data_IF_511844340901
#
_entry.id   IF_511844340901
#
_cell.length_a   1.000
_cell.length_b   1.000
_cell.length_c   1.000
_cell.angle_alpha   90.00
_cell.angle_beta   90.00
_cell.angle_gamma   90.00
#
_symmetry.space_group_name_H-M   'P 1'
#
loop_
_entity.id
_entity.type
_entity.pdbx_description
1 polymer ?
#
# COMPACT_ATOMS: atom_id res chain seq x y z
N UNK A 1 16.64 12.08 27.21
CA UNK A 1 17.90 11.55 26.60
C UNK A 1 17.26 10.01 25.72
N UNK A 2 17.92 9.99 24.71
CA UNK A 2 17.34 9.34 23.49
C UNK A 2 17.71 8.03 23.24
N UNK A 3 16.71 7.01 23.37
CA UNK A 3 16.53 5.65 23.33
C UNK A 3 15.43 5.12 21.93
N UNK A 4 16.53 5.56 20.91
CA UNK A 4 15.81 4.46 19.91
C UNK A 4 17.07 4.20 19.31
N UNK A 5 17.98 3.77 19.10
CA UNK A 5 19.36 3.38 18.84
C UNK A 5 18.81 2.22 17.25
N UNK A 6 19.30 2.84 15.88
CA UNK A 6 19.64 2.50 14.99
C UNK A 6 18.24 1.31 14.23
N UNK A 7 16.94 1.22 13.96
CA UNK A 7 17.02 0.27 12.72
C UNK A 7 17.95 0.79 11.55
N UNK A 8 19.00 0.18 10.96
CA UNK A 8 19.76 0.44 10.33
C UNK A 8 18.83 0.09 9.35
N UNK A 9 18.54 0.54 8.44
CA UNK A 9 17.69 0.16 7.45
C UNK A 9 18.30 0.66 6.28
N UNK A 10 19.63 -0.73 5.89
CA UNK A 10 20.53 -0.73 4.88
C UNK A 10 20.60 -1.73 4.27
N UNK A 11 19.33 -2.60 4.37
CA UNK A 11 18.67 -3.51 3.26
C UNK A 11 18.60 -3.29 1.76
N UNK A 12 19.09 -3.78 0.87
CA UNK A 12 18.48 -3.42 -0.28
C UNK A 12 17.09 -3.76 -0.63
N UNK A 13 16.67 -2.88 -1.57
CA UNK A 13 15.22 -2.76 -1.65
C UNK A 13 14.62 -4.58 -1.86
N UNK A 14 15.53 -5.45 -2.58
CA UNK A 14 15.15 -6.79 -2.80
C UNK A 14 15.39 -7.10 -1.37
N UNK A 15 15.97 -7.32 -0.48
CA UNK A 15 16.06 -8.00 0.56
C UNK A 15 14.75 -7.17 1.56
N UNK A 16 14.06 -6.25 1.39
CA UNK A 16 13.17 -5.30 2.35
C UNK A 16 12.40 -6.07 1.49
N UNK A 17 11.68 -6.08 -0.06
CA UNK A 17 10.47 -7.16 -0.49
C UNK A 17 10.40 -8.62 0.12
N UNK A 18 11.67 -8.80 0.27
CA UNK A 18 11.03 -11.18 0.85
C UNK A 18 10.32 -10.56 2.38
N UNK A 19 10.41 -9.51 2.96
CA UNK A 19 10.15 -9.06 4.15
C UNK A 19 8.30 -8.68 3.83
N UNK A 20 7.94 -8.23 2.75
CA UNK A 20 6.77 -8.35 2.74
C UNK A 20 6.23 -9.25 1.22
N UNK A 21 5.81 -10.30 1.02
CA UNK A 21 5.96 -11.14 0.30
C UNK A 21 4.60 -11.08 -0.16
N UNK A 22 3.27 -10.33 0.17
CA UNK A 22 1.99 -9.86 -0.73
C UNK A 22 2.34 -8.62 -1.59
N UNK A 23 3.55 -7.95 -1.32
CA UNK A 23 3.69 -6.99 -2.34
C UNK A 23 4.41 -7.18 -3.82
N UNK A 24 4.14 -6.73 -4.80
CA UNK A 24 4.54 -7.12 -5.72
C UNK A 24 5.16 -5.59 -6.63
N UNK A 25 6.28 -5.64 -7.21
CA UNK A 25 6.73 -5.26 -8.04
C UNK A 25 5.95 -5.47 -9.25
N UNK A 26 5.76 -4.01 -10.02
CA UNK A 26 5.04 -3.67 -11.58
C UNK A 26 6.00 -2.38 -11.80
N UNK A 27 6.22 -2.54 -12.86
CA UNK A 27 6.23 -1.59 -13.89
C UNK A 27 5.82 -0.54 -14.55
N UNK A 28 5.08 0.53 -14.19
CA UNK A 28 3.61 1.33 -14.51
C UNK A 28 4.54 2.89 -14.97
N UNK A 29 4.34 3.21 -16.27
CA UNK A 29 4.44 4.37 -16.69
C UNK A 29 5.98 5.06 -16.34
N UNK A 30 6.97 3.73 -16.60
CA UNK A 30 8.56 4.01 -16.70
C UNK A 30 9.30 4.02 -15.41
N UNK A 31 8.26 4.18 -14.59
CA UNK A 31 8.91 3.79 -13.07
C UNK A 31 8.49 2.68 -12.19
N UNK A 32 9.40 1.78 -11.16
CA UNK A 32 9.28 0.57 -10.63
C UNK A 32 7.87 1.25 -9.80
N UNK A 33 7.15 0.50 -9.43
CA UNK A 33 5.89 0.61 -8.53
C UNK A 33 5.71 -0.45 -7.48
N UNK A 34 5.80 -0.54 -6.12
CA UNK A 34 5.57 -1.76 -5.01
C UNK A 34 3.54 -1.73 -5.09
N UNK A 35 3.37 -2.58 -5.45
CA UNK A 35 1.44 -2.66 -5.58
C UNK A 35 1.45 -3.73 -4.76
N UNK A 36 0.18 -3.69 -3.83
CA UNK A 36 -0.74 -4.22 -3.13
C UNK A 36 -2.29 -4.56 -3.04
N UNK A 37 -2.89 -5.62 -3.14
CA UNK A 37 -4.42 -5.59 -3.14
C UNK A 37 -4.97 -6.32 -1.63
N UNK A 38 -5.86 -5.35 -1.01
CA UNK A 38 -6.62 -5.61 0.11
C UNK A 38 -7.85 -5.98 -0.36
N UNK A 39 -8.70 -7.16 -0.07
CA UNK A 39 -9.65 -7.35 0.08
C UNK A 39 -10.88 -7.40 1.56
N UNK A 40 -11.95 -7.00 1.23
CA UNK A 40 -12.66 -6.52 2.47
C UNK A 40 -14.20 -6.87 1.74
N UNK A 41 -15.21 -7.68 2.84
CA UNK A 41 -16.48 -8.03 3.12
C UNK A 41 -17.14 -6.46 2.74
N UNK A 42 -16.93 -5.77 3.71
CA UNK A 42 -17.85 -4.84 4.17
C UNK A 42 -17.20 -3.52 3.40
N UNK A 43 -17.72 -2.22 3.13
CA UNK A 43 -17.42 -1.29 2.32
C UNK A 43 -16.78 -0.07 3.82
N UNK A 44 -17.31 -0.19 4.74
CA UNK A 44 -16.94 0.91 5.96
C UNK A 44 -15.34 -0.29 6.42
N UNK A 45 -15.00 -1.25 6.29
CA UNK A 45 -14.22 -1.73 6.43
C UNK A 45 -12.87 -1.01 5.86
N UNK A 46 -13.12 -1.51 4.88
CA UNK A 46 -12.27 -1.06 3.47
C UNK A 46 -11.99 0.74 3.25
N UNK A 47 -12.79 1.07 4.12
CA UNK A 47 -12.74 2.38 3.92
C UNK A 47 -11.87 2.93 5.55
N UNK A 48 -11.97 2.79 6.00
CA UNK A 48 -11.50 2.88 7.53
C UNK A 48 -10.13 1.86 7.10
N UNK A 49 -9.73 1.29 6.67
CA UNK A 49 -8.10 0.68 6.51
C UNK A 49 -7.47 1.68 5.23
N UNK A 50 -8.00 2.26 4.51
CA UNK A 50 -7.53 3.48 3.41
C UNK A 50 -7.71 4.84 4.34
N UNK A 51 -7.83 5.07 5.12
CA UNK A 51 -8.27 6.51 6.46
C UNK A 51 -6.78 6.00 7.21
N UNK A 52 -6.53 4.81 7.87
CA UNK A 52 -5.31 4.70 8.14
C UNK A 52 -4.21 4.62 7.66
N UNK A 53 -3.95 4.07 6.36
CA UNK A 53 -2.90 4.29 5.61
C UNK A 53 -2.81 5.75 4.87
N UNK A 54 -3.72 7.03 4.97
CA UNK A 54 -4.10 8.41 4.38
C UNK A 54 -3.27 8.56 5.58
N UNK A 55 -3.38 8.43 7.18
CA UNK A 55 -2.73 8.96 8.21
C UNK A 55 -0.93 8.30 8.03
N UNK A 56 -1.04 7.20 7.67
CA UNK A 56 0.72 6.78 7.45
C UNK A 56 1.61 8.06 6.80
N UNK A 57 0.69 7.97 5.82
CA UNK A 57 1.16 8.81 4.59
C UNK A 57 1.44 9.90 5.03
N UNK A 58 0.81 10.82 5.65
CA UNK A 58 0.95 11.91 6.05
C UNK A 58 1.85 12.17 7.19
N UNK A 59 2.10 10.90 8.41
CA UNK A 59 3.32 11.55 9.31
C UNK A 59 4.73 10.84 8.61
N UNK A 60 4.75 9.90 7.73
CA UNK A 60 6.03 10.21 7.13
C UNK A 60 6.18 10.80 5.71
N UNK A 61 5.15 11.49 5.64
CA UNK A 61 5.49 12.80 4.19
C UNK A 61 5.40 11.90 2.93
N UNK A 62 4.73 11.04 2.85
CA UNK A 62 4.84 10.12 1.65
C UNK A 62 3.86 9.38 1.25
N UNK A 63 3.15 10.02 -0.06
CA UNK A 63 2.08 10.00 -0.51
C UNK A 63 1.28 8.43 -1.39
N UNK A 64 1.25 7.55 -1.21
CA UNK A 64 1.06 6.30 -1.92
C UNK A 64 -0.17 6.71 -2.88
N UNK A 65 -0.31 6.29 -3.96
CA UNK A 65 -1.81 6.35 -4.86
C UNK A 65 -3.03 5.05 -4.07
N UNK A 66 -3.93 5.36 -3.85
CA UNK A 66 -4.81 4.12 -2.96
C UNK A 66 -6.12 4.28 -4.01
N UNK A 67 -6.31 3.56 -4.31
CA UNK A 67 -7.81 3.43 -5.11
C UNK A 67 -8.92 2.29 -4.20
N UNK A 68 -9.83 2.85 -3.68
CA UNK A 68 -10.74 1.71 -2.83
C UNK A 68 -12.00 2.05 -4.04
N UNK A 69 -12.25 0.98 -4.46
CA UNK A 69 -13.51 0.70 -5.27
C UNK A 69 -14.66 0.00 -4.36
N UNK A 70 -15.38 0.99 -4.55
CA UNK A 70 -16.89 0.09 -3.98
C UNK A 70 -17.38 -0.39 -5.45
N UNK A 71 -17.46 -1.77 -4.71
CA UNK A 71 -18.34 -2.60 -6.69
C UNK A 71 -19.95 -1.58 -6.78
N UNK A 72 -20.08 -0.62 -7.27
CA UNK A 72 -21.05 -0.47 -7.47
C UNK A 72 -22.18 -0.71 -8.66
N UNK A 73 -22.86 -2.75 -8.28
CA UNK A 73 -23.80 -3.86 -8.54
C UNK A 73 -23.33 -4.15 -9.83
N UNK A 74 -23.00 -5.54 -9.63
CA UNK A 74 -23.28 -6.16 -10.30
C UNK A 74 -22.97 -7.80 -9.31
N UNK A 75 -24.31 -7.94 -8.51
CA UNK A 75 -24.50 -9.21 -7.98
C UNK A 75 -24.83 -10.07 -9.57
N UNK A 76 -24.06 -11.13 -9.75
CA UNK A 76 -23.74 -12.95 -9.84
C UNK A 76 -23.25 -13.34 -9.15
N UNK A 77 -23.49 -14.26 -7.61
CA UNK A 77 -23.91 -15.30 -7.30
C UNK A 77 -21.94 -15.16 -6.61
N UNK A 78 -21.28 -14.50 -6.86
CA UNK A 78 -19.78 -14.47 -6.18
C UNK A 78 -19.80 -13.33 -4.93
N UNK A 79 -18.86 -13.43 -4.22
CA UNK A 79 -18.51 -12.76 -2.90
C UNK A 79 -17.64 -11.29 -3.66
N UNK A 80 -18.82 -10.10 -3.38
CA UNK A 80 -17.92 -8.95 -3.64
C UNK A 80 -16.28 -8.73 -3.26
N UNK A 81 -15.86 -8.75 -4.22
CA UNK A 81 -14.30 -8.34 -3.40
C UNK A 81 -14.40 -6.53 -3.79
N UNK A 82 -14.01 -6.24 -3.08
CA UNK A 82 -13.84 -4.60 -2.61
C UNK A 82 -12.00 -4.76 -2.24
N UNK A 83 -11.81 -3.77 -3.61
CA UNK A 83 -10.33 -4.06 -3.42
C UNK A 83 -9.89 -2.40 -3.34
N UNK A 84 -9.07 -2.54 -2.29
CA UNK A 84 -7.95 -1.90 -1.79
C UNK A 84 -6.98 -1.96 -2.67
N UNK A 85 -5.98 -0.81 -3.96
CA UNK A 85 -4.54 -0.84 -4.40
C UNK A 85 -4.12 0.33 -3.78
N UNK A 86 -2.96 -0.20 -3.43
CA UNK A 86 -1.93 0.52 -2.71
C UNK A 86 -0.69 0.68 -3.69
N UNK A 87 -0.38 2.01 -4.30
CA UNK A 87 1.19 1.79 -5.63
C UNK A 87 1.91 3.21 -4.76
N UNK A 88 2.96 2.52 -4.59
CA UNK A 88 3.95 3.40 -4.12
C UNK A 88 5.43 3.64 -5.22
N UNK A 89 5.84 4.50 -5.40
CA UNK A 89 7.43 4.52 -6.31
C UNK A 89 8.44 4.36 -5.37
N UNK A 90 9.25 3.28 -5.59
CA UNK A 90 10.50 3.07 -5.19
C UNK A 90 11.38 4.34 -4.50
N UNK A 91 11.46 5.30 -5.64
CA UNK A 91 12.47 6.55 -4.94
C UNK A 91 11.68 6.74 -3.60
N UNK A 92 12.46 6.10 -2.90
CA UNK A 92 12.55 7.05 -1.45
C UNK A 92 13.41 8.56 -1.76
N UNK A 93 13.01 9.23 -1.32
CA UNK A 93 13.43 11.10 -1.09
C UNK A 93 14.59 10.89 -2.13
N UNK A 94 14.29 11.85 -2.96
CA UNK A 94 14.98 12.73 -3.93
C UNK A 94 14.20 14.32 -4.12
N UNK A 95 14.01 14.67 -2.71
CA UNK A 95 14.20 16.21 -2.96
C UNK A 95 14.34 16.76 -2.00
#
# INVERSE_FOLDING_TARGET
MSAWRTFDNRGTIKELILSVPAWKKEFHDGVEKLIREFHFVEFEDAFKFTYKIANLAERENHHPSILTNGAKLQFSGGPIKLMVFISMTLSWRQN
#
